data_IF_800957479606
#
_entry.id   IF_800957479606
#
_cell.length_a   1.000
_cell.length_b   1.000
_cell.length_c   1.000
_cell.angle_alpha   90.00
_cell.angle_beta   90.00
_cell.angle_gamma   90.00
#
_symmetry.space_group_name_H-M   'P 1'
#
loop_
_entity.id
_entity.type
_entity.pdbx_description
1 polymer ?
#
# COMPACT_ATOMS: atom_id res chain seq x y z
N UNK A 1 17.73 3.13 -21.01
CA UNK A 1 16.64 2.24 -20.58
C UNK A 1 16.67 1.96 -19.30
N UNK A 2 17.50 2.95 -18.27
CA UNK A 2 17.55 2.59 -17.00
C UNK A 2 17.03 3.49 -16.26
N UNK A 3 16.99 4.85 -16.73
CA UNK A 3 16.49 5.95 -15.48
C UNK A 3 14.64 5.97 -15.95
N UNK A 4 14.16 5.26 -17.02
CA UNK A 4 12.45 5.36 -17.18
C UNK A 4 11.91 4.15 -15.73
N UNK A 5 12.76 3.11 -15.91
CA UNK A 5 12.26 1.78 -15.05
C UNK A 5 12.72 2.25 -13.36
N UNK A 6 13.74 3.37 -13.07
CA UNK A 6 13.67 3.76 -11.61
C UNK A 6 12.19 4.67 -11.22
N UNK A 7 12.83 5.63 -12.36
CA UNK A 7 11.56 6.50 -11.48
C UNK A 7 9.85 5.56 -11.43
N UNK A 8 9.70 4.88 -12.22
CA UNK A 8 8.63 4.00 -12.27
C UNK A 8 8.42 3.03 -10.83
N UNK A 9 9.47 2.48 -10.34
CA UNK A 9 9.88 1.95 -9.24
C UNK A 9 10.04 3.02 -7.84
N UNK A 10 10.63 4.35 -8.21
CA UNK A 10 10.06 5.23 -7.08
C UNK A 10 9.32 5.60 -6.56
N UNK A 11 7.96 5.91 -8.11
CA UNK A 11 6.58 6.32 -7.98
C UNK A 11 5.62 5.40 -7.04
N UNK A 12 6.31 3.44 -7.60
CA UNK A 12 5.66 2.31 -6.66
C UNK A 12 5.89 2.30 -5.14
N UNK A 13 7.11 2.89 -4.79
CA UNK A 13 7.40 2.79 -4.03
C UNK A 13 6.79 4.28 -2.91
N UNK A 14 7.02 5.52 -2.93
CA UNK A 14 6.09 6.56 -3.06
C UNK A 14 4.46 5.75 -2.78
N UNK A 15 3.72 4.99 -3.47
CA UNK A 15 2.79 4.75 -3.30
C UNK A 15 2.48 3.98 -2.33
N UNK A 16 3.72 3.10 -2.07
CA UNK A 16 3.41 2.00 -0.58
C UNK A 16 3.34 2.63 0.25
N UNK A 17 4.63 3.90 0.81
CA UNK A 17 4.77 4.55 1.83
C UNK A 17 3.64 5.24 2.10
N UNK A 18 2.81 6.28 0.86
CA UNK A 18 1.48 6.54 1.29
C UNK A 18 0.47 5.67 1.90
N UNK A 19 0.35 4.23 1.68
CA UNK A 19 -0.72 3.01 1.96
C UNK A 19 -0.08 2.84 3.61
N UNK A 20 1.47 3.28 3.45
CA UNK A 20 1.76 2.69 4.89
C UNK A 20 1.43 3.78 6.30
N UNK A 21 1.49 5.27 5.73
CA UNK A 21 1.34 6.03 6.50
C UNK A 21 -0.10 5.91 6.44
N UNK A 22 -1.48 5.76 5.67
CA UNK A 22 -2.55 5.73 5.84
C UNK A 22 -3.31 5.09 6.91
N UNK A 23 -2.39 3.87 7.45
CA UNK A 23 -2.52 2.51 7.85
C UNK A 23 -2.52 3.08 9.27
N UNK A 24 -1.21 3.24 9.31
CA UNK A 24 -0.67 4.53 10.34
C UNK A 24 -1.67 5.47 11.22
N UNK A 25 -1.92 6.03 10.60
CA UNK A 25 -3.04 7.05 11.05
C UNK A 25 -4.08 7.05 10.92
N UNK A 26 -4.96 5.48 10.51
CA UNK A 26 -6.43 4.84 11.29
C UNK A 26 -5.15 4.19 12.64
N UNK A 27 -4.76 3.74 13.10
CA UNK A 27 -4.05 3.26 14.02
C UNK A 27 -3.51 4.53 15.17
N UNK A 28 -3.42 5.53 14.90
CA UNK A 28 -3.41 6.79 15.72
C UNK A 28 -4.94 7.08 15.86
N UNK A 29 -5.59 7.04 15.28
CA UNK A 29 -6.84 7.37 15.27
C UNK A 29 -8.11 6.52 16.07
N UNK A 30 -7.66 4.93 16.08
CA UNK A 30 -8.24 4.17 16.91
C UNK A 30 -7.70 4.20 18.63
N UNK A 31 -6.35 4.52 18.65
CA UNK A 31 -5.93 5.10 19.86
C UNK A 31 -6.61 6.04 20.73
N UNK A 32 -6.82 7.23 19.81
CA UNK A 32 -7.55 8.43 20.37
C UNK A 32 -9.15 8.44 20.41
N UNK A 33 -10.11 7.28 19.77
CA UNK A 33 -11.58 7.32 19.83
C UNK A 33 -11.44 5.61 19.93
N UNK A 34 -11.35 4.75 21.16
CA UNK A 34 -11.74 3.17 21.39
C UNK A 34 -13.11 3.57 21.16
N UNK A 35 -14.10 3.97 21.24
CA UNK A 35 -15.69 3.29 20.99
C UNK A 35 -16.17 2.54 19.43
N UNK A 36 -15.19 3.49 18.25
CA UNK A 36 -15.51 3.09 17.09
C UNK A 36 -14.03 2.21 16.58
N UNK A 37 -13.24 1.55 17.59
CA UNK A 37 -12.32 0.77 17.15
C UNK A 37 -12.44 -0.35 16.46
N UNK A 38 -13.64 -1.46 16.35
CA UNK A 38 -14.05 -2.40 15.38
C UNK A 38 -14.63 -1.51 14.10
N UNK A 39 -14.83 -0.50 13.95
CA UNK A 39 -15.40 0.30 12.90
C UNK A 39 -14.00 0.65 11.75
N UNK A 40 -12.67 1.02 12.87
CA UNK A 40 -11.79 1.57 12.38
C UNK A 40 -10.82 0.24 11.57
N UNK A 41 -10.29 -1.16 12.48
CA UNK A 41 -9.99 -2.10 12.65
C UNK A 41 -10.70 -2.64 11.03
N UNK A 42 -11.69 -2.88 10.56
CA UNK A 42 -12.41 -3.20 9.36
C UNK A 42 -11.83 -1.91 8.65
N UNK A 43 -12.14 -1.31 8.14
CA UNK A 43 -11.54 -0.40 7.43
C UNK A 43 -9.53 -0.32 6.98
N UNK A 44 -9.40 -0.17 8.06
CA UNK A 44 -7.80 -0.71 7.89
C UNK A 44 -7.39 -2.22 7.16
N UNK A 45 -7.90 -3.35 7.32
CA UNK A 45 -8.09 -4.41 7.04
C UNK A 45 -8.50 -4.30 5.42
N UNK A 46 -9.46 -3.46 4.80
CA UNK A 46 -9.87 -3.32 3.36
C UNK A 46 -8.79 -2.42 2.78
N UNK A 47 -8.07 -1.71 3.62
CA UNK A 47 -6.81 -0.99 3.10
C UNK A 47 -5.67 -2.00 2.63
N UNK A 48 -5.28 -2.37 3.71
CA UNK A 48 -4.04 -3.68 3.99
C UNK A 48 -4.50 -4.55 2.69
N UNK A 49 -5.32 -5.04 2.52
CA UNK A 49 -5.84 -6.21 1.74
C UNK A 49 -5.62 -5.79 0.20
N UNK A 50 -6.59 -4.30 -0.02
CA UNK A 50 -6.40 -3.43 -1.05
C UNK A 50 -4.39 -3.33 -1.44
N UNK A 51 -4.03 -2.85 -0.58
CA UNK A 51 -2.25 -2.63 -0.56
C UNK A 51 -1.66 -3.98 -1.14
N UNK A 52 -2.12 -5.03 -0.57
CA UNK A 52 -1.22 -6.45 -0.45
C UNK A 52 -1.44 -6.56 -2.32
N UNK A 53 -2.84 -6.66 -2.78
CA UNK A 53 -3.38 -7.00 -4.15
C UNK A 53 -2.72 -5.84 -5.27
N UNK A 54 -2.75 -4.65 -4.55
CA UNK A 54 -2.13 -3.46 -5.61
C UNK A 54 -0.67 -4.28 -5.69
N UNK A 55 0.22 -4.31 -4.67
CA UNK A 55 1.54 -4.42 -4.81
C UNK A 55 1.86 -5.94 -5.43
N UNK A 56 0.66 -6.86 -5.34
CA UNK A 56 1.31 -8.38 -6.28
C UNK A 56 0.69 -7.91 -7.50
N UNK A 57 -0.09 -6.94 -8.22
CA UNK A 57 -0.12 -7.25 -9.03
C UNK A 57 1.02 -6.28 -10.04
N UNK A 58 1.68 -5.34 -9.45
CA UNK A 58 2.62 -4.93 -9.90
C UNK A 58 3.92 -5.44 -9.58
N UNK A 59 4.49 -6.61 -8.52
CA UNK A 59 4.97 -7.55 -8.56
C UNK A 59 4.87 -8.60 -9.84
N UNK A 60 3.64 -8.93 -10.24
CA UNK A 60 3.38 -9.73 -11.22
C UNK A 60 3.78 -9.22 -12.38
N UNK A 61 3.34 -7.62 -12.82
CA UNK A 61 3.72 -6.69 -13.71
C UNK A 61 5.52 -6.79 -14.28
N UNK A 62 6.47 -6.68 -13.38
CA UNK A 62 7.80 -6.84 -13.38
C UNK A 62 7.92 -7.93 -14.02
N UNK A 63 7.55 -9.20 -13.32
CA UNK A 63 7.98 -10.63 -13.41
C UNK A 63 7.96 -11.08 -14.90
N UNK A 64 6.61 -10.03 -15.75
CA UNK A 64 6.30 -10.32 -17.00
C UNK A 64 7.24 -9.88 -17.93
N UNK A 65 7.38 -8.13 -17.60
CA UNK A 65 8.43 -7.56 -17.90
C UNK A 65 9.89 -8.04 -17.61
N UNK A 66 10.19 -8.79 -16.75
CA UNK A 66 11.33 -9.20 -16.83
C UNK A 66 11.61 -10.52 -18.01
N UNK A 67 10.69 -11.26 -17.99
CA UNK A 67 10.71 -12.37 -18.89
C UNK A 67 10.54 -12.44 -20.56
N UNK A 68 9.49 -11.67 -20.61
CA UNK A 68 9.62 -11.21 -22.04
C UNK A 68 10.62 -9.26 -22.49
#
# INVERSE_FOLDING_TARGET
MTTLKEIINYIVLLCDVGAGARILYCFLQIHSNPDEEKSYLKKIRNVVIFLILANSALALKELITRYF
#
